data_IF_323674580731
#
_entry.id   IF_323674580731
#
_cell.length_a   1.000
_cell.length_b   1.000
_cell.length_c   1.000
_cell.angle_alpha   90.00
_cell.angle_beta   90.00
_cell.angle_gamma   90.00
#
_symmetry.space_group_name_H-M   'P 1'
#
loop_
_entity.id
_entity.type
_entity.pdbx_description
1 polymer ?
#
# COMPACT_ATOMS: atom_id res chain seq x y z
N UNK A 1 7.25 45.16 10.47
CA UNK A 1 6.52 47.15 10.61
C UNK A 1 7.33 47.27 9.66
N UNK A 2 6.12 48.06 8.73
CA UNK A 2 5.42 48.83 8.68
C UNK A 2 4.35 48.39 6.90
N UNK A 3 2.96 47.79 7.52
CA UNK A 3 1.93 48.01 7.06
C UNK A 3 1.44 49.43 6.25
N UNK A 4 1.11 48.96 4.97
CA UNK A 4 0.10 50.25 4.29
C UNK A 4 -0.91 49.33 3.28
N UNK A 5 -1.88 48.86 3.23
CA UNK A 5 -2.76 48.74 2.42
C UNK A 5 -4.35 49.71 2.68
N UNK A 6 -5.30 49.40 1.96
CA UNK A 6 -5.75 49.62 0.59
C UNK A 6 -6.39 50.20 -0.21
N UNK A 7 -6.60 50.23 -1.26
CA UNK A 7 -7.99 51.21 -1.87
C UNK A 7 -8.26 50.09 -3.23
N UNK A 8 -10.06 50.15 -2.74
CA UNK A 8 -10.85 49.98 -3.31
C UNK A 8 -11.13 50.39 -4.42
N UNK A 9 -11.72 49.16 -5.60
CA UNK A 9 -12.77 49.71 -7.31
C UNK A 9 -13.68 48.64 -7.63
N UNK A 10 -14.81 48.77 -6.72
CA UNK A 10 -15.71 47.67 -7.74
C UNK A 10 -16.02 47.61 -9.17
N UNK A 11 -16.51 46.62 -9.75
CA UNK A 11 -17.12 46.73 -10.70
C UNK A 11 -17.85 45.56 -11.05
N UNK A 12 -19.09 45.15 -10.89
CA UNK A 12 -20.11 44.76 -10.93
C UNK A 12 -20.42 43.93 -12.74
N UNK A 13 -20.18 42.67 -12.60
CA UNK A 13 -20.41 42.45 -13.84
C UNK A 13 -21.70 40.92 -13.29
N UNK A 14 -22.52 41.14 -13.85
CA UNK A 14 -24.05 40.34 -13.66
C UNK A 14 -24.46 39.49 -14.54
N UNK A 15 -24.35 38.48 -14.99
CA UNK A 15 -24.49 37.56 -16.38
C UNK A 15 -25.59 36.34 -15.21
N UNK A 16 -26.82 36.66 -16.79
CA UNK A 16 -27.93 35.94 -16.66
C UNK A 16 -27.78 34.49 -16.34
N UNK A 17 -28.85 34.05 -16.14
CA UNK A 17 -29.63 32.65 -16.16
C UNK A 17 -30.44 32.70 -17.79
N UNK A 18 -30.73 31.53 -18.52
CA UNK A 18 -32.04 31.26 -19.32
C UNK A 18 -32.52 30.41 -18.54
N UNK A 19 -33.96 30.46 -18.32
CA UNK A 19 -35.16 29.53 -18.15
C UNK A 19 -35.79 29.18 -19.21
N UNK A 20 -36.09 28.01 -19.23
CA UNK A 20 -36.57 26.31 -20.15
C UNK A 20 -37.80 27.43 -20.88
N UNK A 21 -37.66 27.06 -22.51
CA UNK A 21 -38.97 27.10 -23.27
C UNK A 21 -39.23 25.67 -23.49
N UNK A 22 -40.54 24.89 -23.44
CA UNK A 22 -40.98 23.56 -23.62
C UNK A 22 -41.55 23.50 -25.19
N UNK A 23 -41.66 22.94 -25.91
CA UNK A 23 -42.12 22.48 -27.37
C UNK A 23 -42.26 20.69 -27.39
N UNK A 24 -43.67 20.15 -27.44
CA UNK A 24 -43.33 18.70 -27.54
C UNK A 24 -43.47 18.20 -29.51
N UNK A 25 -43.32 17.49 -29.67
CA UNK A 25 -44.35 16.50 -30.91
C UNK A 25 -43.56 14.94 -30.73
N UNK A 26 -44.16 13.91 -30.52
CA UNK A 26 -44.34 12.93 -31.16
C UNK A 26 -44.67 12.33 -32.71
N UNK A 27 -44.23 11.27 -33.22
CA UNK A 27 -45.01 10.31 -33.81
C UNK A 27 -44.37 8.90 -33.86
N UNK A 28 -44.52 8.04 -33.16
CA UNK A 28 -45.44 6.77 -34.17
C UNK A 28 -44.82 6.47 -34.83
N UNK A 29 -44.86 4.74 -34.38
CA UNK A 29 -44.30 3.33 -34.83
C UNK A 29 -45.42 3.31 -36.61
N UNK A 30 -44.74 2.58 -37.69
CA UNK A 30 -45.39 0.81 -37.13
C UNK A 30 -44.48 -0.04 -37.29
N UNK A 31 -44.39 -1.34 -37.58
CA UNK A 31 -45.06 -2.24 -37.60
C UNK A 31 -44.64 -3.67 -38.52
N UNK A 32 -44.36 -4.60 -38.01
CA UNK A 32 -44.26 -6.18 -38.55
C UNK A 32 -44.09 -6.16 -40.04
N UNK A 33 -42.49 -8.00 -39.52
CA UNK A 33 -42.72 -8.90 -40.09
C UNK A 33 -43.49 -9.28 -41.18
N UNK A 34 -43.09 -10.81 -41.89
CA UNK A 34 -42.68 -11.93 -40.99
C UNK A 34 -41.51 -12.48 -42.45
N UNK A 35 -40.70 -13.52 -42.10
CA UNK A 35 -40.33 -15.09 -42.58
C UNK A 35 -39.05 -14.94 -42.90
N UNK A 36 -38.74 -16.15 -42.59
CA UNK A 36 -38.32 -17.61 -42.60
C UNK A 36 -36.88 -18.44 -42.19
N UNK A 37 -37.09 -19.19 -40.50
CA UNK A 37 -37.19 -20.75 -40.44
C UNK A 37 -35.73 -21.33 -41.34
N UNK A 38 -34.77 -21.54 -39.86
CA UNK A 38 -34.54 -22.78 -40.60
C UNK A 38 -33.57 -23.12 -39.66
N UNK A 39 -33.33 -23.94 -38.40
CA UNK A 39 -33.82 -25.35 -37.82
C UNK A 39 -31.96 -25.72 -38.03
N UNK A 40 -31.82 -26.32 -36.56
CA UNK A 40 -30.37 -26.91 -36.35
C UNK A 40 -30.03 -27.24 -35.06
N UNK A 41 -31.14 -28.07 -34.21
CA UNK A 41 -30.69 -28.78 -32.80
C UNK A 41 -29.85 -30.06 -33.51
N UNK A 42 -28.56 -30.21 -32.32
CA UNK A 42 -28.37 -31.27 -32.13
C UNK A 42 -27.31 -31.06 -30.77
N UNK A 43 -28.15 -31.64 -29.98
CA UNK A 43 -27.72 -32.07 -28.28
C UNK A 43 -27.04 -33.73 -28.52
N UNK A 44 -26.23 -33.83 -27.60
CA UNK A 44 -25.48 -34.96 -27.20
C UNK A 44 -24.30 -35.49 -26.76
N UNK A 45 -23.92 -36.68 -25.72
CA UNK A 45 -22.70 -37.25 -26.03
C UNK A 45 -21.48 -36.80 -25.54
N UNK A 46 -20.80 -36.16 -24.39
CA UNK A 46 -20.23 -37.09 -23.24
C UNK A 46 -18.87 -37.79 -23.85
N UNK A 47 -17.87 -37.84 -23.05
CA UNK A 47 -16.88 -38.58 -22.67
C UNK A 47 -16.31 -37.89 -21.56
N UNK A 48 -16.52 -38.45 -20.33
CA UNK A 48 -15.74 -38.59 -18.98
C UNK A 48 -14.32 -39.72 -19.68
N UNK A 49 -13.24 -38.70 -19.47
CA UNK A 49 -12.22 -39.74 -18.69
C UNK A 49 -11.24 -38.96 -17.62
N UNK A 50 -10.73 -39.81 -16.87
CA UNK A 50 -10.29 -39.77 -15.36
C UNK A 50 -8.80 -39.66 -16.18
N UNK A 51 -8.12 -38.69 -15.06
CA UNK A 51 -6.81 -38.42 -14.86
C UNK A 51 -6.62 -38.05 -13.82
N UNK A 52 -5.84 -39.02 -13.07
CA UNK A 52 -5.23 -38.37 -11.35
C UNK A 52 -4.31 -37.75 -11.70
N UNK A 53 -3.14 -37.06 -10.69
CA UNK A 53 -2.24 -37.18 -10.80
C UNK A 53 -1.07 -37.61 -10.22
N UNK A 54 -0.10 -37.96 -10.91
CA UNK A 54 1.34 -38.78 -10.46
C UNK A 54 2.29 -37.18 -9.00
N UNK A 55 1.73 -38.32 -8.23
CA UNK A 55 2.84 -37.88 -6.84
C UNK A 55 4.49 -38.10 -7.51
N UNK A 56 5.32 -37.01 -7.59
CA UNK A 56 6.20 -36.86 -7.71
C UNK A 56 7.10 -36.82 -5.86
N UNK A 57 7.42 -37.32 -5.73
CA UNK A 57 8.35 -37.43 -4.38
C UNK A 57 9.21 -36.70 -3.96
N UNK A 58 9.44 -35.78 -2.68
CA UNK A 58 10.25 -35.22 -2.25
C UNK A 58 11.43 -35.51 -1.54
N UNK A 59 12.41 -35.52 -1.39
CA UNK A 59 13.40 -36.58 -0.34
C UNK A 59 13.60 -35.49 0.70
N UNK A 60 13.35 -36.50 1.91
CA UNK A 60 13.55 -36.21 3.03
C UNK A 60 14.47 -36.09 3.43
N UNK A 61 14.89 -35.02 3.95
CA UNK A 61 16.33 -34.06 4.59
C UNK A 61 16.06 -34.80 6.14
N UNK A 62 17.29 -35.74 6.56
CA UNK A 62 17.34 -36.25 8.50
C UNK A 62 18.70 -35.50 8.87
N UNK A 63 18.51 -34.66 9.47
CA UNK A 63 20.17 -34.14 10.44
C UNK A 63 20.16 -35.54 10.66
N UNK A 64 22.06 -35.42 10.97
CA UNK A 64 22.98 -36.51 11.40
C UNK A 64 23.10 -36.37 12.97
N UNK A 65 22.90 -37.48 13.70
CA UNK A 65 23.54 -38.04 14.99
C UNK A 65 25.12 -37.64 15.16
N UNK A 66 24.78 -37.09 16.36
CA UNK A 66 26.09 -36.83 17.29
C UNK A 66 26.36 -38.17 17.51
N UNK A 67 27.82 -38.56 17.65
CA UNK A 67 28.21 -39.73 18.29
C UNK A 67 29.01 -39.02 19.81
N UNK A 68 28.74 -40.10 20.65
CA UNK A 68 29.33 -40.25 22.09
C UNK A 68 31.33 -40.30 22.11
N UNK A 69 31.48 -39.50 23.03
CA UNK A 69 33.42 -39.87 23.20
C UNK A 69 32.80 -39.93 24.71
N UNK A 70 33.65 -40.87 25.12
CA UNK A 70 34.07 -41.20 26.67
C UNK A 70 35.26 -40.45 27.50
N UNK A 71 34.82 -40.22 28.65
CA UNK A 71 36.31 -39.73 29.48
C UNK A 71 37.26 -38.61 29.53
N UNK A 72 37.75 -38.00 30.66
CA UNK A 72 38.59 -38.92 31.55
C UNK A 72 38.00 -37.69 32.75
N UNK A 73 37.96 -38.32 33.95
CA UNK A 73 38.08 -37.53 35.34
C UNK A 73 39.25 -36.69 35.78
N UNK A 74 39.09 -36.06 36.70
CA UNK A 74 39.78 -35.63 37.71
C UNK A 74 39.20 -35.06 39.33
N UNK A 75 39.25 -35.86 39.98
CA UNK A 75 38.79 -35.05 42.04
C UNK A 75 39.00 -34.18 42.22
N UNK A 76 38.11 -33.69 43.54
CA UNK A 76 37.95 -32.72 44.48
C UNK A 76 39.34 -32.45 45.48
N UNK A 77 39.80 -30.97 45.10
CA UNK A 77 40.40 -30.52 46.51
C UNK A 77 40.20 -29.23 46.43
N UNK A 78 39.64 -28.55 47.68
CA UNK A 78 39.44 -27.58 48.49
C UNK A 78 40.89 -26.95 48.94
N UNK A 79 40.77 -25.46 49.02
CA UNK A 79 40.72 -25.15 50.70
C UNK A 79 40.45 -23.93 50.90
N UNK A 80 40.30 -23.86 51.99
CA UNK A 80 39.13 -22.83 52.35
C UNK A 80 40.11 -21.59 53.21
N UNK A 81 39.80 -20.10 53.34
CA UNK A 81 40.55 -18.98 53.87
C UNK A 81 39.41 -17.69 54.34
N UNK A 82 38.71 -18.02 55.47
CA UNK A 82 37.92 -17.41 56.09
C UNK A 82 38.60 -15.75 55.84
N UNK A 83 37.00 -15.13 56.81
CA UNK A 83 37.67 -13.60 57.31
C UNK A 83 37.46 -12.63 56.18
N UNK A 84 36.58 -11.48 56.47
CA UNK A 84 36.11 -10.89 57.46
C UNK A 84 35.28 -9.44 56.73
N UNK A 85 34.35 -8.77 57.19
CA UNK A 85 33.70 -7.26 57.46
C UNK A 85 32.28 -7.57 56.65
N UNK A 86 31.69 -6.28 57.17
CA UNK A 86 30.45 -6.45 57.60
C UNK A 86 28.82 -6.40 56.87
N UNK A 87 27.70 -7.54 56.98
CA UNK A 87 26.58 -7.09 56.73
C UNK A 87 25.61 -5.77 56.59
N UNK A 88 25.63 -4.87 56.29
CA UNK A 88 24.42 -4.09 55.85
C UNK A 88 23.14 -4.72 56.25
N UNK A 89 22.22 -4.46 56.71
CA UNK A 89 20.77 -5.09 56.88
C UNK A 89 19.87 -4.22 55.39
N UNK A 90 19.98 -5.06 54.83
CA UNK A 90 18.56 -4.82 53.88
C UNK A 90 17.75 -5.82 54.02
N UNK A 91 16.47 -5.16 54.51
CA UNK A 91 15.06 -6.60 54.85
C UNK A 91 14.90 -6.92 53.32
N UNK A 92 15.47 -8.15 53.21
CA UNK A 92 15.11 -9.46 52.28
C UNK A 92 13.29 -10.09 52.65
N UNK A 93 12.33 -9.34 51.80
CA UNK A 93 10.86 -10.06 51.58
C UNK A 93 11.68 -11.19 51.22
N UNK A 94 10.89 -12.38 51.61
CA UNK A 94 11.34 -13.81 51.09
C UNK A 94 10.34 -14.11 50.21
N UNK A 95 10.99 -14.94 48.70
CA UNK A 95 9.99 -15.29 47.81
C UNK A 95 9.72 -14.46 46.37
N UNK A 96 10.25 -14.32 45.81
CA UNK A 96 10.45 -13.37 45.02
C UNK A 96 9.54 -13.93 43.75
N UNK A 97 7.73 -13.78 43.80
CA UNK A 97 7.19 -14.24 42.78
C UNK A 97 7.05 -12.64 42.05
N UNK A 98 7.44 -12.30 40.57
CA UNK A 98 6.85 -11.27 40.02
C UNK A 98 5.38 -11.09 40.07
N UNK A 99 5.30 -9.46 40.66
CA UNK A 99 3.66 -8.96 40.44
C UNK A 99 2.52 -9.83 39.00
N UNK A 100 2.02 -9.81 39.50
CA UNK A 100 0.84 -10.27 37.97
C UNK A 100 -0.61 -9.17 38.18
N UNK A 101 -1.23 -9.77 36.88
CA UNK A 101 -2.21 -8.79 36.88
C UNK A 101 -3.43 -8.92 37.54
N UNK A 102 -3.27 -9.83 38.28
CA UNK A 102 -3.70 -10.20 39.55
C UNK A 102 -3.71 -9.49 40.94
N UNK A 103 -2.38 -9.08 41.72
CA UNK A 103 -2.10 -8.17 42.13
C UNK A 103 -1.85 -6.94 42.16
N UNK A 104 -2.15 -6.53 40.78
CA UNK A 104 -2.03 -5.43 40.15
C UNK A 104 -3.98 -5.21 40.53
N UNK A 105 -4.98 -5.70 40.28
CA UNK A 105 -6.19 -6.16 40.40
C UNK A 105 -6.73 -5.82 41.85
N UNK A 106 -5.88 -6.53 42.89
CA UNK A 106 -6.21 -6.06 44.08
C UNK A 106 -5.74 -5.11 44.70
N UNK A 107 -4.91 -4.77 44.41
CA UNK A 107 -4.28 -3.23 44.82
C UNK A 107 -4.73 -2.44 44.37
N UNK A 108 -5.96 -2.21 43.03
CA UNK A 108 -6.77 -1.34 42.49
C UNK A 108 -7.74 -1.35 42.60
N UNK A 109 -8.18 -2.03 43.57
CA UNK A 109 -9.71 -2.45 44.16
C UNK A 109 -10.67 -2.94 42.78
N UNK A 110 -10.14 -3.70 41.58
CA UNK A 110 -10.93 -3.85 40.77
C UNK A 110 -10.95 -5.30 40.10
N UNK A 111 -11.65 -5.84 38.95
CA UNK A 111 -11.53 -6.97 38.69
C UNK A 111 -10.47 -6.99 37.45
N UNK A 112 -9.53 -8.80 37.36
CA UNK A 112 -8.63 -8.73 36.91
C UNK A 112 -8.49 -9.01 35.10
N UNK A 113 -10.24 -8.74 35.06
CA UNK A 113 -10.48 -8.09 33.36
C UNK A 113 -10.30 -7.11 33.50
N UNK A 114 -10.67 -6.28 34.29
CA UNK A 114 -10.68 -4.26 34.42
C UNK A 114 -9.51 -3.76 34.32
N UNK A 115 -8.51 -4.28 34.84
CA UNK A 115 -6.79 -4.59 34.60
C UNK A 115 -5.99 -4.36 32.95
N UNK A 116 -6.82 -5.73 32.44
CA UNK A 116 -5.91 -6.01 31.31
C UNK A 116 -6.71 -5.06 30.27
N UNK A 117 -8.43 -4.90 30.05
CA UNK A 117 -8.64 -3.47 29.79
C UNK A 117 -8.17 -2.28 29.88
N UNK A 118 -8.15 -1.74 31.37
CA UNK A 118 -7.72 -0.52 31.30
C UNK A 118 -6.24 -0.26 30.69
N UNK A 119 -4.71 -1.56 31.49
CA UNK A 119 -3.63 -1.48 30.54
C UNK A 119 -4.08 -1.65 28.89
N UNK A 120 -4.71 -1.82 28.33
CA UNK A 120 -4.83 -2.06 27.01
C UNK A 120 -5.72 -0.41 26.40
N UNK A 121 -6.20 0.41 27.02
CA UNK A 121 -6.51 1.90 27.31
C UNK A 121 -8.01 1.24 26.47
N UNK A 122 -8.67 0.10 26.66
CA UNK A 122 -10.01 0.14 26.29
C UNK A 122 -11.16 1.26 26.76
N UNK A 123 -11.92 1.78 26.14
CA UNK A 123 -12.84 2.86 26.45
C UNK A 123 -13.89 2.25 27.49
N UNK A 124 -14.10 1.26 27.56
CA UNK A 124 -15.03 1.09 28.59
C UNK A 124 -14.71 1.16 29.82
N UNK A 125 -13.24 1.64 30.20
CA UNK A 125 -12.94 1.72 31.25
C UNK A 125 -12.84 3.29 31.81
N UNK A 126 -13.35 3.78 32.68
CA UNK A 126 -13.27 5.25 32.93
C UNK A 126 -12.26 5.44 33.13
N UNK A 127 -11.80 7.12 33.10
CA UNK A 127 -10.28 7.88 32.93
C UNK A 127 -9.58 7.44 34.24
N UNK A 128 -10.13 7.46 35.41
CA UNK A 128 -10.09 8.04 36.95
C UNK A 128 -9.56 6.06 37.43
N UNK A 129 -10.50 5.40 36.79
CA UNK A 129 -10.40 3.75 36.81
C UNK A 129 -8.71 3.64 36.22
N UNK A 130 -8.40 4.25 34.96
CA UNK A 130 -6.91 3.95 34.49
C UNK A 130 -6.27 4.33 34.78
N UNK A 131 -6.39 5.40 35.99
CA UNK A 131 -5.16 6.24 36.28
C UNK A 131 -4.68 5.34 37.59
N UNK A 132 -5.92 4.78 38.74
CA UNK A 132 -6.00 4.06 39.51
C UNK A 132 -5.05 2.76 39.15
N UNK A 133 -4.98 2.20 37.98
CA UNK A 133 -5.00 0.59 38.16
C UNK A 133 -3.18 1.08 37.28
N UNK A 134 -3.39 2.25 36.93
CA UNK A 134 -1.85 2.64 36.57
C UNK A 134 -0.86 2.96 37.63
N UNK A 135 -1.32 3.64 38.55
CA UNK A 135 -0.58 3.94 39.86
C UNK A 135 -0.36 2.33 40.31
N UNK A 136 -1.14 1.69 40.40
CA UNK A 136 -0.89 0.29 40.91
C UNK A 136 -0.11 -0.35 40.42
N UNK A 137 0.12 -0.68 39.35
CA UNK A 137 0.71 -1.24 38.48
C UNK A 137 2.46 -0.92 38.88
N UNK A 138 2.22 0.86 38.85
CA UNK A 138 3.82 1.43 39.17
C UNK A 138 4.20 1.31 40.53
N UNK A 139 3.50 1.26 41.62
CA UNK A 139 3.57 0.73 42.84
C UNK A 139 4.40 -0.71 43.23
N UNK A 140 3.48 -1.60 42.86
CA UNK A 140 4.27 -2.99 42.41
C UNK A 140 5.10 -2.99 41.61
N UNK A 141 5.38 -2.50 40.89
CA UNK A 141 7.05 -2.48 39.87
C UNK A 141 6.13 -3.88 38.50
N UNK A 142 4.88 -4.02 37.96
CA UNK A 142 4.50 -4.57 37.67
C UNK A 142 4.78 -3.96 35.96
N UNK A 143 5.23 -5.14 35.03
CA UNK A 143 5.65 -4.62 33.86
C UNK A 143 4.73 -5.26 32.91
N UNK A 144 3.89 -5.14 32.15
CA UNK A 144 3.62 -6.58 30.67
C UNK A 144 5.12 -7.19 30.61
N UNK A 145 4.48 -8.64 30.55
CA UNK A 145 5.73 -9.82 30.40
C UNK A 145 5.54 -9.80 28.72
N UNK A 146 6.62 -9.61 27.68
CA UNK A 146 6.26 -9.79 26.70
C UNK A 146 6.19 -11.58 26.13
N UNK A 147 6.51 -12.14 26.82
CA UNK A 147 6.42 -13.43 27.11
C UNK A 147 4.71 -14.14 27.51
N UNK A 148 4.01 -13.33 28.09
CA UNK A 148 2.64 -13.59 28.34
C UNK A 148 1.70 -13.18 26.95
N UNK A 149 2.37 -11.89 26.23
CA UNK A 149 1.68 -11.49 24.80
C UNK A 149 2.08 -12.51 23.88
N UNK A 150 3.17 -12.87 23.85
CA UNK A 150 3.44 -14.04 23.00
C UNK A 150 2.92 -15.85 23.58
N UNK A 151 2.67 -15.27 24.25
CA UNK A 151 1.91 -16.48 24.55
C UNK A 151 -0.04 -16.90 24.60
N UNK A 152 -0.23 -15.39 24.72
CA UNK A 152 -1.39 -15.36 24.00
C UNK A 152 -1.61 -15.18 22.82
N UNK A 153 -0.65 -15.07 21.63
CA UNK A 153 -0.53 -14.87 20.61
C UNK A 153 -0.55 -16.61 20.35
N UNK A 154 0.10 -17.59 20.61
CA UNK A 154 0.52 -18.80 21.02
C UNK A 154 -1.65 -19.35 21.54
N UNK A 155 -2.03 -18.73 22.33
CA UNK A 155 -3.45 -19.60 22.47
C UNK A 155 -3.99 -19.05 22.07
N UNK A 156 -4.10 -18.12 20.87
CA UNK A 156 -4.74 -17.70 20.05
C UNK A 156 -4.44 -18.57 18.64
N UNK A 157 -2.90 -19.23 18.54
CA UNK A 157 -2.89 -19.77 17.74
C UNK A 157 -3.22 -21.28 17.87
N UNK A 158 -3.41 -21.67 19.25
CA UNK A 158 -3.64 -22.91 19.64
C UNK A 158 -4.98 -23.45 19.38
N UNK A 159 -6.09 -22.16 20.14
CA UNK A 159 -7.57 -22.58 20.02
C UNK A 159 -8.20 -21.70 18.62
N UNK A 160 -7.96 -22.00 17.50
CA UNK A 160 -8.71 -21.11 16.27
C UNK A 160 -10.33 -20.95 16.39
N UNK A 161 -11.02 -21.57 17.15
CA UNK A 161 -12.46 -21.23 17.41
C UNK A 161 -12.84 -20.10 17.90
N UNK A 162 -11.95 -19.21 18.48
CA UNK A 162 -12.24 -18.14 18.73
C UNK A 162 -11.25 -16.56 18.01
N UNK A 163 -12.17 -16.57 17.07
CA UNK A 163 -11.80 -14.95 16.34
C UNK A 163 -10.66 -14.67 15.67
N UNK A 164 -10.43 -15.19 14.64
CA UNK A 164 -9.80 -14.81 13.79
C UNK A 164 -9.86 -13.09 13.68
N UNK A 165 -9.18 -12.36 14.26
CA UNK A 165 -9.19 -10.17 13.61
C UNK A 165 -9.39 -10.22 12.56
N UNK A 166 -10.86 -9.83 12.03
CA UNK A 166 -11.12 -9.26 10.81
C UNK A 166 -10.62 -7.94 10.64
N UNK A 167 -9.57 -7.45 9.84
CA UNK A 167 -9.82 -6.22 9.37
C UNK A 167 -10.39 -5.75 8.19
N UNK A 168 -10.60 -4.38 7.82
CA UNK A 168 -11.66 -3.85 7.12
C UNK A 168 -10.17 -3.64 5.63
N UNK A 169 -10.73 -3.71 4.68
CA UNK A 169 -9.87 -2.79 3.44
C UNK A 169 -11.00 -2.31 2.80
N UNK A 170 -10.63 -0.95 2.26
CA UNK A 170 -11.60 -0.10 1.85
C UNK A 170 -10.96 0.49 0.96
N UNK A 171 -11.75 0.74 -0.65
CA UNK A 171 -12.07 1.28 -1.68
C UNK A 171 -13.13 2.01 -1.92
N UNK A 172 -13.09 2.92 -3.03
CA UNK A 172 -14.71 3.51 -3.10
C UNK A 172 -15.22 2.76 -4.73
N UNK A 173 -16.09 3.30 -5.30
CA UNK A 173 -16.86 2.07 -6.00
C UNK A 173 -15.85 2.91 -7.70
N UNK A 174 -15.01 3.90 -7.80
CA UNK A 174 -14.31 3.83 -9.11
C UNK A 174 -13.01 3.08 -8.94
N UNK A 175 -12.71 3.17 -8.00
CA UNK A 175 -11.39 2.42 -8.00
C UNK A 175 -11.73 0.52 -7.87
N UNK A 176 -12.81 0.26 -7.16
CA UNK A 176 -13.49 -0.53 -7.29
C UNK A 176 -13.25 -1.49 -8.58
N UNK A 177 -14.16 -0.82 -9.62
CA UNK A 177 -14.57 -0.62 -10.90
C UNK A 177 -14.01 -0.56 -11.88
N UNK A 178 -12.22 -0.25 -11.54
CA UNK A 178 -11.44 -0.53 -12.34
C UNK A 178 -11.02 -1.97 -13.15
N UNK A 179 -11.41 -2.16 -13.94
CA UNK A 179 -11.23 -3.55 -14.35
C UNK A 179 -10.33 -3.45 -15.70
N UNK A 180 -9.11 -2.31 -15.51
CA UNK A 180 -7.97 -2.88 -16.74
C UNK A 180 -7.29 -3.98 -16.29
N UNK A 181 -6.64 -4.20 -17.33
CA UNK A 181 -6.13 -5.76 -17.69
C UNK A 181 -4.71 -5.62 -16.37
N UNK A 182 -4.32 -6.40 -15.48
CA UNK A 182 -2.96 -6.20 -14.96
C UNK A 182 -3.20 -4.85 -13.51
N UNK A 183 -4.56 -4.64 -13.38
CA UNK A 183 -4.83 -3.12 -12.44
C UNK A 183 -3.91 -3.48 -11.04
N UNK A 184 -2.98 -2.39 -10.65
CA UNK A 184 -2.04 -2.46 -9.63
C UNK A 184 -3.23 -2.68 -8.38
N UNK A 185 -4.66 -2.13 -8.30
CA UNK A 185 -5.33 -2.46 -7.39
C UNK A 185 -5.40 -3.60 -6.95
N UNK A 186 -4.99 -4.61 -7.62
CA UNK A 186 -5.54 -6.15 -7.56
C UNK A 186 -4.05 -7.10 -7.28
N UNK A 187 -2.94 -6.25 -7.59
CA UNK A 187 -1.35 -6.79 -6.85
C UNK A 187 -1.53 -6.34 -5.43
N UNK A 188 -1.55 -5.47 -5.00
CA UNK A 188 -1.77 -4.55 -3.50
C UNK A 188 -3.01 -5.41 -2.80
N UNK A 189 -4.12 -5.85 -3.67
CA UNK A 189 -5.00 -6.64 -2.89
C UNK A 189 -4.40 -8.04 -2.13
N UNK A 190 -4.17 -8.67 -3.61
CA UNK A 190 -3.44 -9.79 -3.00
C UNK A 190 -2.08 -10.06 -1.85
N UNK A 191 -1.20 -8.66 -2.10
CA UNK A 191 -0.43 -8.37 -1.49
C UNK A 191 -1.05 -8.67 0.03
N UNK A 192 -1.93 -7.84 0.19
CA UNK A 192 -2.96 -7.19 1.99
C UNK A 192 -3.34 -8.64 2.22
N UNK A 193 -3.77 -9.78 0.97
CA UNK A 193 -5.00 -10.68 1.50
C UNK A 193 -3.77 -11.86 1.99
N UNK A 194 -2.44 -11.80 1.38
CA UNK A 194 -1.44 -13.06 1.60
C UNK A 194 -0.84 -12.61 2.98
N UNK A 195 -0.47 -11.53 3.00
CA UNK A 195 0.27 -11.33 3.90
C UNK A 195 -0.95 -10.80 5.82
N UNK A 196 -2.08 -11.02 5.61
CA UNK A 196 -2.82 -11.03 6.67
C UNK A 196 -3.15 -12.16 6.79
N UNK A 197 -3.20 -13.56 5.86
CA UNK A 197 -3.30 -14.92 5.87
C UNK A 197 -1.84 -15.45 6.75
N UNK A 198 -0.86 -14.81 6.68
CA UNK A 198 0.58 -15.27 7.30
C UNK A 198 0.41 -14.70 8.83
N UNK A 199 -0.32 -14.10 9.47
CA UNK A 199 -0.50 -13.25 10.44
C UNK A 199 -1.96 -13.96 11.21
N UNK A 200 -2.84 -14.72 10.97
CA UNK A 200 -3.85 -15.14 11.30
C UNK A 200 -5.22 -14.54 10.89
N UNK A 201 -5.05 -13.30 10.62
CA UNK A 201 -6.20 -12.15 10.33
C UNK A 201 -6.93 -12.23 9.02
N UNK A 202 -8.30 -12.32 9.08
CA UNK A 202 -8.90 -12.30 7.86
C UNK A 202 -9.54 -10.68 7.55
N UNK A 203 -9.32 -10.54 6.11
CA UNK A 203 -9.33 -9.29 5.55
C UNK A 203 -10.82 -9.29 4.88
N UNK A 204 -11.63 -8.16 5.49
CA UNK A 204 -12.83 -7.74 4.38
C UNK A 204 -12.89 -6.77 3.55
N UNK A 205 -13.63 -6.96 2.15
CA UNK A 205 -13.16 -5.67 1.22
C UNK A 205 -14.36 -4.90 1.11
N UNK A 206 -15.01 -4.04 1.63
CA UNK A 206 -15.86 -3.13 1.77
C UNK A 206 -15.13 -1.64 0.72
N UNK A 207 -16.84 -1.35 -0.09
CA UNK A 207 -16.63 -0.53 -1.34
C UNK A 207 -17.24 0.57 -0.66
N UNK A 208 -17.04 1.88 -0.96
CA UNK A 208 -17.69 2.93 -0.57
C UNK A 208 -17.61 3.42 -1.75
N UNK A 209 -19.32 3.87 -1.93
CA UNK A 209 -19.79 4.66 -3.09
C UNK A 209 -21.46 4.68 -3.30
N UNK A 210 -21.91 5.87 -4.07
CA UNK A 210 -23.41 5.78 -3.75
C UNK A 210 -24.10 5.13 -4.64
N UNK A 211 -23.38 3.70 -5.18
CA UNK A 211 -24.07 2.50 -5.41
C UNK A 211 -23.48 1.15 -4.33
N UNK A 212 -23.11 1.80 -3.52
CA UNK A 212 -22.85 0.69 -2.18
C UNK A 212 -22.66 1.25 -1.15
N UNK A 213 -22.09 1.13 -0.23
CA UNK A 213 -22.01 2.04 1.28
C UNK A 213 -21.66 3.07 1.48
N UNK A 214 -22.37 4.28 2.40
CA UNK A 214 -21.78 5.52 2.78
C UNK A 214 -20.96 5.26 3.68
N UNK A 215 -20.18 6.46 4.07
CA UNK A 215 -19.16 6.42 5.44
C UNK A 215 -19.53 6.30 6.94
N UNK A 216 -20.83 6.34 6.96
CA UNK A 216 -21.87 6.05 8.30
C UNK A 216 -22.52 4.58 7.84
N UNK A 217 -22.72 4.08 7.12
CA UNK A 217 -22.83 2.67 7.61
C UNK A 217 -22.15 1.44 7.99
N UNK A 218 -21.04 2.06 6.69
CA UNK A 218 -19.73 1.34 6.77
C UNK A 218 -19.19 1.23 8.66
N UNK A 219 -19.22 2.43 8.99
CA UNK A 219 -19.06 3.22 10.73
C UNK A 219 -19.05 1.81 11.64
N UNK A 220 -21.02 2.09 11.26
CA UNK A 220 -21.73 0.98 11.74
C UNK A 220 -21.50 -0.38 11.86
N UNK A 221 -20.77 -0.92 10.42
CA UNK A 221 -20.74 -2.15 10.43
C UNK A 221 -19.59 -2.63 11.18
N UNK A 222 -18.14 -1.72 10.86
CA UNK A 222 -17.31 -1.54 11.49
C UNK A 222 -17.06 -2.11 13.01
N UNK A 223 -17.76 -0.78 13.99
CA UNK A 223 -18.18 -0.94 14.84
C UNK A 223 -19.14 -2.12 15.86
N UNK A 224 -20.18 -2.32 14.92
CA UNK A 224 -20.88 -3.75 15.43
C UNK A 224 -20.47 -4.74 15.41
N UNK A 225 -19.44 -5.30 14.55
CA UNK A 225 -18.76 -6.46 14.32
C UNK A 225 -17.47 -6.10 14.77
N UNK A 226 -17.00 -5.13 15.86
CA UNK A 226 -15.82 -5.09 16.57
C UNK A 226 -13.97 -5.16 15.29
N UNK A 227 -14.34 -4.75 14.21
CA UNK A 227 -13.69 -4.60 13.21
C UNK A 227 -12.39 -2.79 13.68
N UNK A 228 -11.14 -3.46 14.08
CA UNK A 228 -10.96 -2.36 14.65
C UNK A 228 -9.62 -1.91 14.01
N UNK A 229 -9.36 -2.95 12.80
CA UNK A 229 -8.04 -2.27 12.10
C UNK A 229 -8.87 -1.84 10.55
N UNK A 230 -8.44 -0.68 9.98
CA UNK A 230 -8.89 -0.61 8.65
C UNK A 230 -7.43 0.04 7.88
N UNK A 231 -7.90 -0.69 6.43
CA UNK A 231 -6.58 -0.42 5.39
C UNK A 231 -7.70 0.36 4.21
N UNK A 232 -7.57 2.09 4.09
CA UNK A 232 -7.58 2.62 2.98
C UNK A 232 -6.92 2.19 1.65
N UNK A 233 -7.51 1.07 0.97
CA UNK A 233 -6.85 0.44 0.05
C UNK A 233 -6.70 1.35 -1.74
N UNK A 234 -7.15 2.71 -1.83
CA UNK A 234 -7.28 3.80 -2.82
C UNK A 234 -8.43 4.02 -2.61
N UNK A 235 -8.51 5.13 -2.93
CA UNK A 235 -10.01 6.28 -3.05
C UNK A 235 -9.33 7.38 -4.60
N UNK A 236 -10.29 7.27 -5.24
CA UNK A 236 -10.50 8.85 -6.22
C UNK A 236 -10.59 9.59 -6.04
N UNK A 237 -10.09 11.11 -6.79
CA UNK A 237 -9.90 12.22 -5.94
C UNK A 237 -10.97 13.06 -5.82
N UNK A 238 -12.52 12.28 -5.64
CA UNK A 238 -13.89 12.98 -5.66
C UNK A 238 -13.77 12.55 -4.08
N UNK A 239 -13.05 11.74 -3.82
CA UNK A 239 -13.24 11.18 -1.95
C UNK A 239 -12.15 11.93 -1.36
N UNK A 240 -12.36 13.50 -0.66
CA UNK A 240 -11.61 14.23 -0.26
C UNK A 240 -11.70 13.70 1.50
N UNK A 241 -13.01 13.14 2.16
CA UNK A 241 -13.00 13.12 3.11
C UNK A 241 -14.03 11.35 3.43
N UNK A 242 -13.74 10.77 4.36
CA UNK A 242 -14.46 10.11 4.82
C UNK A 242 -15.15 10.01 5.70
N UNK A 243 -16.38 10.02 6.06
CA UNK A 243 -17.11 10.81 7.63
C UNK A 243 -17.07 9.59 8.22
N UNK A 244 -15.58 9.15 8.69
CA UNK A 244 -15.90 7.74 10.13
C UNK A 244 -15.35 8.43 11.39
N UNK A 245 -15.59 7.60 12.45
CA UNK A 245 -15.39 7.68 13.86
C UNK A 245 -14.22 6.92 14.18
N UNK A 246 -12.62 7.66 13.24
CA UNK A 246 -11.55 7.45 13.41
C UNK A 246 -10.79 6.78 14.61
N UNK A 247 -11.01 7.78 15.80
CA UNK A 247 -10.91 7.59 16.66
C UNK A 247 -10.63 5.74 17.53
N UNK A 248 -11.71 5.10 16.85
CA UNK A 248 -12.07 3.86 17.27
C UNK A 248 -11.05 2.71 16.53
N UNK A 249 -10.35 3.30 15.16
CA UNK A 249 -9.61 2.23 14.77
C UNK A 249 -8.73 2.64 14.20
N UNK A 250 -7.23 1.58 14.31
CA UNK A 250 -6.40 1.66 13.87
C UNK A 250 -6.68 1.58 12.03
N UNK A 251 -5.67 2.80 11.62
CA UNK A 251 -5.72 3.21 10.65
C UNK A 251 -4.51 3.10 9.30
N UNK A 252 -4.33 2.56 8.47
CA UNK A 252 -3.26 2.72 7.53
C UNK A 252 -3.81 3.17 6.12
N UNK A 253 -3.20 3.88 5.42
CA UNK A 253 -3.78 4.03 3.99
C UNK A 253 -2.60 3.57 2.68
N UNK A 254 -2.96 3.17 2.16
CA UNK A 254 -2.28 2.90 0.74
C UNK A 254 -2.45 4.30 0.02
N UNK A 255 -1.50 5.27 -0.78
CA UNK A 255 -1.70 6.37 -1.38
C UNK A 255 -2.69 7.27 -0.81
N UNK A 256 -3.14 7.78 -2.02
CA UNK A 256 -4.30 8.30 -1.44
C UNK A 256 -3.89 10.04 -0.71
N UNK A 257 -3.34 11.04 -0.92
CA UNK A 257 -3.06 11.66 -0.05
C UNK A 257 -3.99 12.85 0.51
N UNK A 258 -4.78 12.86 -1.02
CA UNK A 258 -5.71 14.00 -0.92
C UNK A 258 -6.74 13.54 0.28
N UNK A 259 -6.63 12.57 0.59
CA UNK A 259 -7.87 12.77 1.58
C UNK A 259 -7.11 13.28 2.69
N UNK A 260 -8.04 13.86 3.53
CA UNK A 260 -7.44 14.75 4.88
C UNK A 260 -8.18 13.66 5.88
N UNK A 261 -6.49 12.74 6.12
CA UNK A 261 -6.73 12.06 7.48
C UNK A 261 -5.18 12.21 7.89
N UNK A 262 -4.69 12.02 8.58
CA UNK A 262 -3.40 12.15 8.98
C UNK A 262 -2.87 10.89 9.90
N UNK A 263 -3.15 9.97 8.94
CA UNK A 263 -2.55 8.33 9.72
C UNK A 263 -1.70 8.05 8.81
N UNK A 264 -0.69 6.91 8.98
CA UNK A 264 0.23 6.33 8.09
C UNK A 264 -0.15 6.03 6.83
N UNK A 265 0.71 6.19 5.79
CA UNK A 265 0.85 6.09 4.38
C UNK A 265 1.97 4.91 3.93
N UNK A 266 1.64 3.83 2.96
CA UNK A 266 2.34 2.96 2.18
C UNK A 266 2.27 3.59 0.86
N UNK A 267 3.34 3.80 0.12
CA UNK A 267 3.33 4.07 -1.25
C UNK A 267 4.28 3.29 -2.28
N UNK A 268 4.04 3.11 -3.50
CA UNK A 268 5.09 3.20 -4.15
C UNK A 268 5.99 4.35 -4.27
N UNK A 269 7.09 4.33 -4.48
CA UNK A 269 7.90 5.10 -4.93
C UNK A 269 7.97 5.52 -6.01
N UNK A 270 7.04 6.42 -6.59
CA UNK A 270 6.91 6.62 -7.81
C UNK A 270 7.70 8.09 -8.24
N UNK A 271 8.86 8.50 -7.34
CA UNK A 271 9.64 9.77 -7.24
C UNK A 271 11.10 8.52 -7.71
N UNK A 272 11.23 7.72 -7.12
CA UNK A 272 12.35 7.15 -7.39
C UNK A 272 12.02 6.18 -9.34
N UNK A 273 10.81 5.66 -9.30
CA UNK A 273 10.49 5.01 -10.14
C UNK A 273 10.92 5.95 -11.35
N UNK A 274 10.49 7.23 -11.53
CA UNK A 274 10.97 8.16 -12.85
C UNK A 274 12.12 8.67 -12.51
N UNK A 275 12.64 8.54 -11.57
CA UNK A 275 14.23 8.80 -11.93
C UNK A 275 14.68 7.75 -11.96
N UNK A 276 14.78 6.14 -11.94
CA UNK A 276 14.97 5.04 -12.48
C UNK A 276 14.79 5.06 -14.14
N UNK A 277 13.75 5.14 -14.36
CA UNK A 277 13.37 5.57 -15.83
C UNK A 277 14.16 6.21 -16.53
N UNK A 278 14.59 7.18 -16.14
CA UNK A 278 14.97 8.33 -16.96
C UNK A 278 16.93 8.23 -16.72
N UNK A 279 17.35 7.29 -16.15
CA UNK A 279 18.60 7.27 -15.63
C UNK A 279 19.08 6.11 -16.66
N UNK A 280 18.01 4.76 -16.93
CA UNK A 280 17.97 3.30 -17.46
C UNK A 280 18.08 4.24 -18.82
N UNK A 281 17.32 4.79 -19.53
CA UNK A 281 17.02 5.75 -20.88
C UNK A 281 18.10 6.79 -21.09
N UNK A 282 19.11 6.96 -20.26
CA UNK A 282 19.89 7.30 -20.42
C UNK A 282 21.16 7.11 -20.95
N UNK A 283 21.02 5.73 -20.12
CA UNK A 283 22.23 4.74 -20.14
C UNK A 283 22.14 3.90 -21.48
N UNK A 284 20.93 3.58 -21.88
CA UNK A 284 20.54 3.15 -23.13
C UNK A 284 21.16 4.37 -24.44
N UNK A 285 21.58 5.20 -24.24
CA UNK A 285 21.63 6.23 -25.32
C UNK A 285 20.52 7.33 -25.50
N UNK A 286 19.31 7.53 -24.61
CA UNK A 286 18.33 8.59 -24.83
C UNK A 286 18.53 9.56 -23.66
N UNK A 287 18.71 10.70 -25.02
CA UNK A 287 19.07 12.26 -23.76
C UNK A 287 17.36 13.07 -23.37
N UNK A 288 17.09 13.33 -25.14
CA UNK A 288 15.62 13.94 -24.72
C UNK A 288 14.70 13.27 -24.31
N UNK A 289 14.36 13.17 -23.08
CA UNK A 289 13.63 11.97 -22.20
C UNK A 289 12.15 13.07 -21.60
N UNK A 290 11.02 12.47 -22.02
CA UNK A 290 9.70 13.25 -21.38
C UNK A 290 9.13 12.68 -20.48
N UNK A 291 8.45 13.32 -19.67
CA UNK A 291 7.61 13.08 -18.49
C UNK A 291 6.13 13.38 -19.21
N UNK A 292 5.10 11.86 -19.23
CA UNK A 292 3.79 12.69 -19.51
C UNK A 292 2.60 12.12 -18.32
N UNK A 293 1.76 12.33 -17.83
CA UNK A 293 0.98 11.82 -16.97
C UNK A 293 -0.50 12.95 -16.52
N UNK A 294 -1.47 12.41 -16.11
CA UNK A 294 -2.80 12.46 -15.27
C UNK A 294 -2.20 13.74 -14.49
N UNK A 295 -2.77 15.11 -14.32
CA UNK A 295 -2.61 15.73 -13.34
C UNK A 295 -3.02 15.63 -11.86
N UNK A 296 -4.45 14.62 -12.39
CA UNK A 296 -5.37 13.94 -10.97
C UNK A 296 -3.98 13.09 -10.45
N UNK A 297 -3.88 12.61 -11.05
CA UNK A 297 -2.42 11.11 -10.77
C UNK A 297 -1.43 12.19 -9.53
N UNK A 298 -0.88 12.85 -10.22
CA UNK A 298 0.27 13.95 -9.66
C UNK A 298 -0.47 14.27 -8.31
N UNK A 299 -1.42 14.89 -8.29
CA UNK A 299 -2.37 15.43 -7.22
C UNK A 299 -2.61 14.47 -6.08
N UNK A 300 -3.22 13.08 -6.47
CA UNK A 300 -3.38 12.28 -5.78
C UNK A 300 -2.24 11.86 -4.61
N UNK A 301 -1.20 11.69 -5.35
CA UNK A 301 0.17 11.62 -4.67
C UNK A 301 1.32 12.36 -4.20
N UNK A 302 0.93 13.65 -4.38
CA UNK A 302 1.75 14.52 -3.86
C UNK A 302 2.55 14.80 -4.47
N UNK A 303 2.35 14.93 -6.16
CA UNK A 303 3.53 15.49 -7.30
C UNK A 303 4.83 14.75 -7.17
N UNK A 304 4.97 13.38 -6.77
CA UNK A 304 5.94 12.24 -6.35
C UNK A 304 6.95 12.53 -7.93
N UNK A 305 6.10 12.04 -9.20
CA UNK A 305 6.64 12.02 -10.26
C UNK A 305 7.24 13.27 -11.40
N UNK A 306 6.94 14.09 -11.05
CA UNK A 306 7.50 15.34 -11.85
C UNK A 306 8.21 15.98 -10.45
N UNK A 307 8.35 16.00 -9.19
CA UNK A 307 9.25 16.06 -8.44
C UNK A 307 10.44 15.35 -8.98
N UNK A 308 10.07 13.88 -8.93
CA UNK A 308 11.45 13.08 -9.56
C UNK A 308 12.01 13.19 -10.76
N UNK A 309 11.18 13.96 -11.95
CA UNK A 309 11.81 14.35 -13.07
C UNK A 309 12.44 15.49 -13.14
N UNK A 310 12.08 16.45 -12.51
CA UNK A 310 12.68 17.80 -12.45
C UNK A 310 13.79 17.49 -11.68
N UNK A 311 14.06 16.78 -10.83
CA UNK A 311 15.91 16.50 -9.99
C UNK A 311 16.74 15.72 -11.21
N UNK A 312 16.04 14.99 -11.95
CA UNK A 312 16.87 15.04 -13.24
C UNK A 312 17.42 15.24 -14.44
N UNK A 313 16.11 16.56 -14.53
CA UNK A 313 15.75 17.28 -15.69
C UNK A 313 16.79 18.57 -15.14
N UNK A 314 17.50 18.79 -13.78
CA UNK A 314 18.03 19.95 -13.29
C UNK A 314 19.60 19.71 -12.96
N UNK A 315 19.97 18.23 -13.69
CA UNK A 315 21.16 18.01 -14.05
C UNK A 315 21.60 18.13 -15.51
N UNK A 316 20.85 18.75 -16.12
CA UNK A 316 20.81 19.20 -17.77
C UNK A 316 21.49 21.11 -17.92
N UNK A 317 21.78 21.18 -18.81
CA UNK A 317 22.04 22.53 -19.41
C UNK A 317 20.18 22.79 -19.70
N UNK A 318 20.12 24.19 -19.73
CA UNK A 318 18.84 24.95 -20.15
C UNK A 318 17.99 23.96 -21.31
N UNK A 319 18.65 24.48 -22.14
CA UNK A 319 18.44 23.72 -23.62
C UNK A 319 18.33 22.57 -23.65
N UNK A 320 18.23 22.10 -22.84
CA UNK A 320 18.38 20.20 -22.73
C UNK A 320 17.15 19.68 -22.51
N UNK A 321 16.76 20.35 -21.05
CA UNK A 321 15.49 20.60 -20.43
C UNK A 321 14.22 20.26 -21.56
N UNK A 322 13.50 19.30 -20.88
CA UNK A 322 12.18 19.16 -21.53
C UNK A 322 11.17 19.24 -19.86
N UNK A 323 9.89 20.01 -20.26
CA UNK A 323 9.25 20.35 -18.94
C UNK A 323 7.92 19.07 -19.13
N UNK A 324 7.46 18.64 -18.01
CA UNK A 324 6.75 17.16 -17.99
C UNK A 324 5.67 17.71 -18.61
N UNK A 325 4.72 17.07 -19.19
CA UNK A 325 3.52 17.17 -19.91
C UNK A 325 2.41 16.69 -19.41
N UNK A 326 1.30 17.44 -18.68
CA UNK A 326 0.45 16.78 -17.78
C UNK A 326 -1.06 17.27 -18.37
N UNK A 327 -1.54 16.03 -18.66
CA UNK A 327 -2.70 16.08 -19.23
C UNK A 327 -4.24 15.76 -18.32
N UNK A 328 -5.14 15.78 -19.12
CA UNK A 328 -6.40 15.68 -17.66
C UNK A 328 -6.97 14.55 -17.68
N UNK A 329 -7.06 13.84 -16.83
CA UNK A 329 -7.52 12.53 -16.19
C UNK A 329 -8.81 12.04 -16.98
N UNK A 330 -9.36 13.15 -17.09
CA UNK A 330 -11.25 12.96 -18.18
C UNK A 330 -10.96 12.48 -19.20
N UNK A 331 -10.47 13.47 -20.11
CA UNK A 331 -9.88 13.11 -21.23
C UNK A 331 -8.86 12.06 -21.55
N UNK A 332 -7.86 11.28 -20.66
CA UNK A 332 -6.86 10.72 -21.39
C UNK A 332 -5.42 11.30 -22.20
N UNK A 333 -5.12 10.82 -22.54
CA UNK A 333 -3.99 11.05 -23.81
C UNK A 333 -4.55 11.25 -25.04
N UNK A 334 -5.48 10.34 -25.32
CA UNK A 334 -6.36 10.40 -26.47
C UNK A 334 -7.22 11.57 -26.80
N UNK A 335 -7.56 12.02 -25.51
CA UNK A 335 -8.51 13.41 -25.98
C UNK A 335 -7.62 14.69 -26.02
N UNK A 336 -6.48 14.31 -25.86
CA UNK A 336 -5.37 15.75 -25.55
C UNK A 336 -4.60 15.60 -26.73
N UNK A 337 -5.09 16.23 -27.75
CA UNK A 337 -3.81 16.44 -28.91
C UNK A 337 -2.60 17.22 -28.69
N UNK A 338 -2.52 17.91 -27.39
CA UNK A 338 -1.19 18.48 -26.97
C UNK A 338 -0.31 17.66 -26.87
N UNK A 339 -0.46 16.37 -26.14
CA UNK A 339 0.94 15.32 -26.05
C UNK A 339 1.51 15.18 -27.53
N UNK A 340 1.17 15.53 -28.95
CA UNK A 340 2.32 15.34 -29.88
C UNK A 340 2.93 16.56 -30.09
N UNK A 341 1.79 17.32 -30.10
CA UNK A 341 2.52 18.70 -29.90
C UNK A 341 3.85 19.31 -29.54
N UNK A 342 3.96 18.38 -28.07
CA UNK A 342 4.57 18.88 -26.81
C UNK A 342 6.03 17.81 -27.27
N UNK A 343 5.65 16.91 -27.73
CA UNK A 343 6.91 15.74 -28.15
C UNK A 343 7.45 16.62 -29.29
N UNK A 344 6.71 16.67 -30.86
CA UNK A 344 7.37 17.41 -31.60
C UNK A 344 8.03 18.57 -31.30
N UNK A 345 7.52 19.41 -30.03
CA UNK A 345 8.07 21.16 -30.08
C UNK A 345 9.96 21.06 -29.26
N UNK A 346 9.46 20.28 -28.67
CA UNK A 346 10.67 19.31 -27.45
C UNK A 346 11.60 18.07 -28.20
N UNK A 347 11.56 17.76 -29.43
CA UNK A 347 12.08 16.93 -30.16
C UNK A 347 12.16 15.56 -29.10
N UNK A 348 11.37 14.92 -28.28
CA UNK A 348 11.28 14.46 -27.55
C UNK A 348 12.00 12.79 -28.10
N UNK A 349 12.71 11.88 -27.52
CA UNK A 349 12.81 10.60 -28.45
C UNK A 349 12.94 9.89 -27.38
N UNK A 350 12.28 10.14 -26.42
CA UNK A 350 11.62 8.47 -25.27
C UNK A 350 10.80 9.22 -24.37
N UNK A 351 9.63 8.68 -23.92
CA UNK A 351 8.50 8.77 -23.55
C UNK A 351 8.15 8.00 -22.28
N UNK A 352 8.29 8.59 -20.84
CA UNK A 352 7.78 7.44 -19.77
C UNK A 352 6.57 8.32 -19.51
N UNK A 353 5.78 7.13 -19.10
CA UNK A 353 3.95 7.50 -18.48
C UNK A 353 3.48 6.34 -17.55
N UNK A 354 3.13 6.74 -16.45
CA UNK A 354 2.19 5.44 -15.77
C UNK A 354 0.95 5.40 -16.45
N UNK A 355 0.47 5.56 -17.31
CA UNK A 355 -0.70 5.51 -18.55
C UNK A 355 -0.45 4.18 -19.73
N UNK A 356 -0.87 3.21 -19.52
CA UNK A 356 -0.57 2.33 -20.91
C UNK A 356 -1.07 2.01 -22.15
N UNK A 357 -2.19 3.34 -22.78
CA UNK A 357 -2.53 3.70 -23.84
C UNK A 357 -1.93 5.03 -24.58
N UNK A 358 -0.68 5.74 -23.71
CA UNK A 358 0.51 6.49 -24.41
C UNK A 358 0.68 5.58 -26.00
N UNK A 359 1.04 4.44 -25.82
CA UNK A 359 1.69 4.27 -26.59
C UNK A 359 0.56 4.20 -28.27
N UNK A 360 -0.57 3.58 -27.95
CA UNK A 360 -1.70 4.02 -28.63
C UNK A 360 -1.99 4.90 -29.25
N UNK A 361 -1.46 6.01 -28.61
CA UNK A 361 -1.84 7.57 -28.76
C UNK A 361 -0.78 7.82 -29.88
N UNK A 362 0.74 7.73 -29.36
CA UNK A 362 1.62 7.37 -30.46
C UNK A 362 1.01 7.03 -31.97
N UNK A 363 1.18 5.36 -32.19
CA UNK A 363 0.66 4.98 -33.02
C UNK A 363 -0.36 5.61 -33.64
N UNK A 364 -1.57 6.07 -33.35
CA UNK A 364 -1.98 6.32 -33.91
C UNK A 364 -2.04 8.39 -34.37
N UNK A 365 -1.08 8.65 -34.18
CA UNK A 365 0.29 10.00 -34.28
C UNK A 365 0.61 9.61 -35.72
N UNK A 366 0.85 8.52 -36.04
CA UNK A 366 1.96 7.83 -37.18
C UNK A 366 3.55 7.56 -36.47
N UNK A 367 3.42 7.62 -35.13
CA UNK A 367 4.77 7.50 -34.54
C UNK A 367 5.15 5.58 -34.30
N UNK A 368 6.25 5.12 -34.75
CA UNK A 368 6.06 3.50 -34.75
C UNK A 368 7.60 3.41 -33.26
N UNK A 369 6.87 2.58 -32.70
CA UNK A 369 7.95 2.51 -31.39
C UNK A 369 8.35 1.29 -31.86
N UNK A 370 9.57 1.02 -31.27
CA UNK A 370 10.48 2.07 -30.96
C UNK A 370 11.59 3.04 -31.86
N UNK A 371 11.35 2.69 -33.05
CA UNK A 371 12.10 3.41 -34.02
C UNK A 371 11.60 4.73 -34.69
N UNK A 372 10.87 5.74 -34.05
CA UNK A 372 10.62 6.85 -34.19
C UNK A 372 10.59 7.40 -32.82
N UNK A 373 9.96 7.04 -31.87
CA UNK A 373 10.13 7.13 -30.76
C UNK A 373 10.06 6.25 -29.39
N UNK A 374 10.82 5.97 -28.75
CA UNK A 374 10.67 5.20 -27.83
C UNK A 374 9.73 5.34 -26.25
N UNK A 375 9.43 4.28 -25.53
CA UNK A 375 8.31 4.21 -24.64
C UNK A 375 8.89 3.81 -23.87
N UNK A 376 8.99 4.10 -22.30
CA UNK A 376 9.02 2.80 -20.93
C UNK A 376 7.45 3.47 -20.33
N UNK A 377 6.90 2.58 -19.64
CA UNK A 377 6.29 2.69 -18.88
C UNK A 377 7.25 2.57 -16.90
N UNK A 378 6.20 3.13 -16.35
CA UNK A 378 6.99 4.12 -14.97
C UNK A 378 5.40 2.68 -14.13
N UNK A 379 4.70 1.77 -14.64
CA UNK A 379 4.26 0.57 -14.11
C UNK A 379 3.66 -0.30 -15.03
N UNK A 380 5.12 -1.13 -14.99
CA UNK A 380 4.78 -2.31 -15.97
C UNK A 380 4.11 -3.70 -15.34
N UNK A 381 2.84 -3.76 -15.46
CA UNK A 381 1.85 -5.19 -14.26
C UNK A 381 2.23 -6.43 -15.09
N UNK A 382 3.28 -6.82 -15.82
CA UNK A 382 3.30 -8.33 -15.72
C UNK A 382 4.83 -8.31 -15.88
N UNK A 383 5.41 -9.57 -15.46
CA UNK A 383 7.09 -9.62 -15.87
C UNK A 383 7.45 -9.90 -17.68
N UNK A 384 6.58 -10.62 -18.27
CA UNK A 384 6.77 -11.44 -19.75
C UNK A 384 6.04 -9.98 -20.78
N UNK A 385 6.11 -8.77 -19.88
CA UNK A 385 6.25 -7.62 -20.98
C UNK A 385 7.00 -7.24 -21.51
N UNK A 386 6.51 -6.96 -22.88
CA UNK A 386 7.65 -6.38 -24.06
C UNK A 386 7.61 -4.99 -23.77
N UNK A 387 6.85 -4.47 -22.87
CA UNK A 387 7.29 -2.94 -22.61
C UNK A 387 8.98 -2.84 -21.57
N UNK A 388 9.20 -1.96 -21.87
CA UNK A 388 10.49 -1.00 -21.26
C UNK A 388 10.08 -0.59 -19.90
N UNK A 389 10.55 -0.62 -18.94
CA UNK A 389 10.01 0.63 -17.59
C UNK A 389 10.17 -0.09 -16.53
N UNK A 390 9.68 0.58 -15.31
CA UNK A 390 9.71 -0.05 -13.63
C UNK A 390 8.51 -0.44 -13.66
N UNK A 391 8.79 -1.87 -13.28
CA UNK A 391 7.59 -2.54 -12.56
C UNK A 391 7.77 -2.65 -10.77
N UNK A 392 6.59 -1.95 -10.58
CA UNK A 392 6.51 -1.43 -8.91
C UNK A 392 5.69 -2.81 -8.14
N UNK A 393 6.44 -2.85 -7.04
CA UNK A 393 6.00 -3.85 -6.01
C UNK A 393 4.95 -3.80 -5.38
N UNK A 394 4.05 -3.81 -6.03
CA UNK A 394 2.42 -3.33 -5.60
C UNK A 394 1.97 -4.72 -4.68
N UNK A 395 2.45 -5.56 -4.59
CA UNK A 395 1.82 -7.09 -3.68
C UNK A 395 2.76 -6.59 -2.56
N UNK A 396 3.97 -5.99 -2.32
CA UNK A 396 5.12 -5.84 -1.23
C UNK A 396 4.56 -3.98 -0.79
N UNK A 397 3.66 -3.71 -1.43
CA UNK A 397 2.99 -2.49 -1.18
C UNK A 397 1.82 -2.82 -0.31
N UNK A 398 1.04 -3.57 -0.53
CA UNK A 398 -0.06 -4.36 0.17
C UNK A 398 0.21 -5.05 1.27
N UNK A 399 1.40 -6.04 0.95
CA UNK A 399 2.11 -6.46 2.54
C UNK A 399 2.36 -5.44 3.73
N UNK A 400 3.21 -4.69 3.28
CA UNK A 400 4.07 -3.57 4.05
C UNK A 400 2.88 -2.80 4.68
N UNK A 401 1.75 -2.35 4.24
CA UNK A 401 0.57 -2.18 4.63
C UNK A 401 -0.45 -2.81 5.74
N UNK A 402 -0.61 -3.86 5.52
CA UNK A 402 -0.59 -4.94 6.86
C UNK A 402 0.40 -4.86 7.76
N UNK A 403 1.43 -4.90 7.32
CA UNK A 403 2.61 -5.00 8.43
C UNK A 403 2.75 -3.51 9.40
N UNK A 404 2.58 -2.31 9.22
CA UNK A 404 2.48 -1.37 9.94
C UNK A 404 0.81 -1.28 10.36
N UNK A 405 -0.08 -1.90 9.64
CA UNK A 405 -1.57 -1.74 10.76
C UNK A 405 -1.22 -2.98 11.70
N UNK A 406 -0.81 -3.84 11.76
CA UNK A 406 -0.30 -5.26 12.90
C UNK A 406 0.74 -4.13 13.91
N UNK A 407 1.40 -3.26 13.61
CA UNK A 407 2.16 -2.64 14.61
C UNK A 407 0.78 -1.55 15.32
N UNK A 408 -0.01 -1.07 14.71
CA UNK A 408 -1.23 -0.28 15.13
C UNK A 408 -2.21 -1.20 15.87
N UNK A 409 -2.46 -1.68 15.38
CA UNK A 409 -3.35 -2.74 16.39
C UNK A 409 -2.83 -3.58 17.34
N UNK A 410 -1.64 -4.18 17.74
CA UNK A 410 -0.78 -4.51 18.57
C UNK A 410 -0.17 -3.37 19.81
N UNK A 411 -0.04 -2.35 19.17
CA UNK A 411 0.10 -0.56 20.22
C UNK A 411 -0.97 -0.29 20.52
N UNK A 412 -2.51 -0.68 19.80
CA UNK A 412 -3.99 0.28 20.38
C UNK A 412 -3.28 1.52 19.91
N UNK A 413 -2.39 2.42 18.91
CA UNK A 413 -2.76 3.27 18.61
C UNK A 413 -4.00 3.11 17.27
N UNK A 414 -4.68 4.45 17.89
CA UNK A 414 -6.69 4.85 16.92
C UNK A 414 -6.55 6.55 16.39
N UNK A 415 -7.51 6.67 15.71
CA UNK A 415 -7.38 7.91 15.45
C UNK A 415 -6.22 8.24 14.38
N UNK A 416 -6.42 9.67 14.43
CA UNK A 416 -5.37 10.84 13.75
C UNK A 416 -4.23 10.50 14.58
N UNK A 417 -2.94 10.41 13.98
CA UNK A 417 -1.65 10.14 14.39
C UNK A 417 -0.84 11.86 14.48
N UNK A 418 -0.90 12.35 15.52
CA UNK A 418 0.06 13.53 15.56
C UNK A 418 1.50 13.72 14.91
N UNK A 419 2.23 12.65 14.03
CA UNK A 419 3.28 12.42 13.26
C UNK A 419 3.07 11.15 12.37
N UNK A 420 1.74 11.16 11.37
CA UNK A 420 1.95 10.18 10.88
C UNK A 420 3.32 9.54 9.99
N UNK A 421 3.57 8.42 9.47
CA UNK A 421 4.96 8.08 8.71
C UNK A 421 4.39 7.99 7.49
N UNK A 422 5.76 7.96 6.17
CA UNK A 422 4.94 7.60 4.99
C UNK A 422 6.30 6.30 4.71
N UNK A 423 6.00 5.20 4.39
CA UNK A 423 6.94 4.50 4.07
C UNK A 423 6.68 4.50 2.60
N UNK A 424 7.66 4.49 1.96
CA UNK A 424 8.18 4.42 -0.26
C UNK A 424 8.60 2.46 -0.27
N UNK A 425 7.67 2.08 -0.76
CA UNK A 425 8.22 1.22 -1.73
C UNK A 425 9.10 0.81 -2.84
N UNK A 426 9.82 0.46 -3.21
CA UNK A 426 10.93 1.07 -4.31
C UNK A 426 10.65 0.25 -5.32
N UNK A 427 10.50 0.21 -7.03
CA UNK A 427 9.96 -0.36 -7.71
C UNK A 427 11.73 -1.21 -8.49
N UNK A 428 11.41 -1.71 -9.75
CA UNK A 428 12.97 -2.29 -10.30
C UNK A 428 12.74 -1.86 -11.86
N UNK A 429 13.82 -1.41 -12.64
CA UNK A 429 13.86 -1.29 -13.92
C UNK A 429 13.74 -2.82 -14.69
N UNK A 430 13.00 -3.44 -15.66
CA UNK A 430 12.32 -3.98 -17.01
C UNK A 430 13.15 -3.53 -18.17
N UNK A 431 13.72 -4.05 -19.20
CA UNK A 431 14.15 -4.00 -20.01
C UNK A 431 13.23 -4.49 -21.04
N UNK A 432 12.95 -4.16 -21.89
CA UNK A 432 11.48 -4.46 -22.86
C UNK A 432 12.71 -3.94 -24.33
N UNK A 433 11.39 -4.65 -25.18
CA UNK A 433 11.13 -3.85 -26.98
C UNK A 433 11.17 -2.46 -27.06
N UNK A 434 10.67 -2.01 -26.63
CA UNK A 434 9.78 -0.60 -26.27
C UNK A 434 10.70 0.47 -26.54
N UNK A 435 12.07 0.09 -25.17
CA UNK A 435 13.39 0.94 -25.57
C UNK A 435 14.49 0.53 -25.55
N UNK A 436 14.91 0.21 -26.22
CA UNK A 436 16.40 -1.03 -26.67
C UNK A 436 17.63 -0.33 -26.73
N UNK A 437 18.67 -0.87 -25.98
CA UNK A 437 20.09 -0.08 -26.28
C UNK A 437 20.24 0.75 -27.91
N UNK A 438 20.61 2.11 -27.77
CA UNK A 438 21.39 2.71 -28.99
C UNK A 438 22.48 1.92 -29.35
N UNK A 439 22.79 1.69 -30.70
CA UNK A 439 24.07 0.89 -30.75
C UNK A 439 25.57 1.36 -30.46
N UNK A 440 25.33 2.76 -30.37
CA UNK A 440 26.51 3.60 -29.40
C UNK A 440 26.79 3.28 -28.51
N UNK A 441 25.90 2.37 -27.88
CA UNK A 441 25.48 2.40 -26.10
C UNK A 441 26.27 1.28 -25.68
N UNK A 442 26.43 0.36 -26.55
CA UNK A 442 26.92 -1.34 -26.45
C UNK A 442 28.18 -1.58 -26.42
N UNK A 443 29.07 -1.12 -25.12
CA UNK A 443 30.43 -1.09 -25.30
C UNK A 443 30.51 -2.95 -25.70
N UNK A 444 32.02 -3.22 -25.54
CA UNK A 444 31.60 -4.31 -25.88
C UNK A 444 31.31 -5.57 -25.00
N UNK A 445 30.51 -6.65 -25.02
CA UNK A 445 30.54 -7.22 -24.22
C UNK A 445 31.64 -8.06 -23.30
N UNK A 446 31.48 -8.10 -21.96
CA UNK A 446 32.81 -8.05 -20.89
C UNK A 446 32.75 -7.91 -19.41
N UNK A 447 31.49 -7.70 -18.75
CA UNK A 447 31.28 -7.80 -17.36
C UNK A 447 29.56 -7.80 -17.39
N UNK A 448 29.41 -9.10 -16.85
CA UNK A 448 27.85 -9.28 -15.87
C UNK A 448 28.23 -8.49 -14.86
N UNK A 449 27.81 -7.19 -15.00
CA UNK A 449 27.62 -6.25 -13.75
C UNK A 449 25.92 -6.60 -12.74
N UNK A 450 25.37 -8.15 -12.89
CA UNK A 450 24.08 -7.94 -11.88
C UNK A 450 24.39 -6.99 -10.63
N UNK A 451 24.24 -5.37 -10.87
CA UNK A 451 23.56 -4.67 -9.93
C UNK A 451 23.17 -5.43 -8.46
N UNK A 452 24.16 -5.62 -7.43
CA UNK A 452 23.52 -5.42 -6.21
C UNK A 452 22.59 -4.35 -5.74
N UNK A 453 20.95 -4.83 -5.42
CA UNK A 453 20.12 -3.57 -5.37
C UNK A 453 20.36 -2.85 -3.84
N UNK A 454 21.25 -3.61 -2.95
CA UNK A 454 21.79 -2.68 -1.68
C UNK A 454 23.34 -1.37 -1.97
N UNK A 455 23.74 -1.64 -3.37
CA UNK A 455 24.28 -0.42 -3.86
C UNK A 455 23.70 0.91 -3.78
N UNK A 456 22.22 1.11 -3.70
CA UNK A 456 21.45 2.29 -3.63
C UNK A 456 20.93 2.89 -2.74
N UNK A 457 21.88 3.02 -1.10
CA UNK A 457 21.39 3.98 0.15
C UNK A 457 22.08 5.13 0.14
#
# INVERSE_FOLDING_TARGET
MRFCGPRDSRSRMRWRLPACASASRTPAFPGRSPTSRSSGRRRCRSWLSRSAPEKRASPSFRPPRSSRVNGVTATRHRPNTQSSMPKSKRDSNPGGRLPTMKDVARLAGVHQTTVSLALRNHPSVAEKTRERIRAAAERLGYRPDPLLDAFNEHRLAVNPTHNSSVIAYVVDERVAADSRPGNYVQARWEGVKKAAEERGLKVERFILGKRHLSPERLNQILVTRSITGVIIGGVSMDTRRIGMEWHRFSTVRIESRHVDLAVDTVSGDQRLAVRLAVRNLRRLGYRRIGLTTARADERRLGEPMTSGFLVEENTLAEEHRVPPYLYSAQTGPEGDPGLIEWIRKYKIEAVISNWGNVPDVLREAGMRIPDDIVYAALDIRKIDSDVAGVMQNHELVGRTAVEHLAILLHTHQRGELSAPATTYVPGFWRDGMTAPPRAESVAPSGAEATVDPRALV
#
